data_IF_889698588205
#
_entry.id   IF_889698588205
#
_cell.length_a   1.000
_cell.length_b   1.000
_cell.length_c   1.000
_cell.angle_alpha   90.00
_cell.angle_beta   90.00
_cell.angle_gamma   90.00
#
_symmetry.space_group_name_H-M   'P 1'
#
loop_
_entity.id
_entity.type
_entity.pdbx_description
1 polymer ?
#
# COMPACT_ATOMS: atom_id res chain seq x y z
N UNK A 1 -65.30 -25.14 -25.76
CA UNK A 1 -63.73 -25.41 -24.87
C UNK A 1 -63.40 -24.89 -26.27
N UNK A 2 -62.37 -23.90 -26.15
CA UNK A 2 -61.59 -23.49 -27.47
C UNK A 2 -60.55 -24.79 -27.89
N UNK A 3 -60.68 -25.37 -28.42
CA UNK A 3 -59.43 -26.18 -29.24
C UNK A 3 -58.32 -25.82 -29.80
N UNK A 4 -57.24 -25.04 -28.73
CA UNK A 4 -56.17 -24.44 -29.15
C UNK A 4 -55.40 -25.33 -30.64
N UNK A 5 -55.30 -24.83 -31.30
CA UNK A 5 -54.30 -25.09 -32.22
C UNK A 5 -53.13 -25.83 -31.95
N UNK A 6 -52.77 -26.78 -32.87
CA UNK A 6 -51.05 -27.61 -31.79
C UNK A 6 -50.13 -26.31 -32.40
N UNK A 7 -50.30 -26.15 -33.64
CA UNK A 7 -49.34 -25.03 -34.10
C UNK A 7 -49.41 -23.16 -33.03
N UNK A 8 -50.01 -23.23 -32.02
CA UNK A 8 -50.20 -22.14 -31.68
C UNK A 8 -49.73 -22.26 -30.50
N UNK A 9 -49.75 -23.51 -29.75
CA UNK A 9 -49.38 -24.32 -28.41
C UNK A 9 -47.68 -24.22 -29.04
N UNK A 10 -47.20 -24.71 -29.93
CA UNK A 10 -45.85 -24.68 -30.11
C UNK A 10 -44.93 -23.21 -30.14
N UNK A 11 -45.53 -22.41 -30.66
CA UNK A 11 -45.34 -21.03 -30.61
C UNK A 11 -45.48 -20.19 -29.49
N UNK A 12 -46.36 -21.07 -28.58
CA UNK A 12 -46.46 -20.22 -27.48
C UNK A 12 -45.27 -20.75 -26.20
N UNK A 13 -44.61 -22.12 -26.80
CA UNK A 13 -43.31 -22.50 -26.35
C UNK A 13 -42.48 -22.07 -26.42
N UNK A 14 -42.43 -21.82 -27.94
CA UNK A 14 -40.98 -20.89 -28.16
C UNK A 14 -40.82 -19.21 -27.64
N UNK A 15 -42.29 -19.13 -27.29
CA UNK A 15 -41.87 -17.31 -26.98
C UNK A 15 -41.74 -17.34 -25.34
N UNK A 16 -42.07 -18.69 -24.32
CA UNK A 16 -41.59 -18.69 -22.80
C UNK A 16 -40.48 -19.03 -22.64
N UNK A 17 -40.11 -20.17 -23.80
CA UNK A 17 -38.71 -20.67 -23.52
C UNK A 17 -37.55 -19.08 -23.69
N UNK A 18 -37.70 -18.29 -25.16
CA UNK A 18 -37.01 -17.49 -24.87
C UNK A 18 -37.04 -15.97 -24.15
N UNK A 19 -38.45 -15.88 -23.05
CA UNK A 19 -38.63 -15.23 -22.43
C UNK A 19 -37.90 -15.49 -20.95
N UNK A 20 -37.46 -16.56 -20.70
CA UNK A 20 -37.03 -17.32 -19.71
C UNK A 20 -35.36 -17.03 -20.10
N UNK A 21 -34.93 -17.24 -21.33
CA UNK A 21 -33.53 -17.28 -21.38
C UNK A 21 -33.27 -15.90 -21.54
N UNK A 22 -34.06 -14.73 -21.62
CA UNK A 22 -33.72 -13.10 -21.69
C UNK A 22 -34.04 -13.03 -19.96
N UNK A 23 -34.47 -13.24 -19.51
CA UNK A 23 -34.84 -13.21 -17.79
C UNK A 23 -33.21 -13.53 -17.31
N UNK A 24 -33.21 -14.92 -17.55
CA UNK A 24 -31.89 -15.82 -16.95
C UNK A 24 -30.72 -14.78 -17.64
N UNK A 25 -30.91 -13.95 -18.90
CA UNK A 25 -29.62 -13.42 -18.87
C UNK A 25 -29.17 -11.94 -18.14
N UNK A 26 -30.48 -11.29 -17.96
CA UNK A 26 -30.45 -9.85 -16.88
C UNK A 26 -30.29 -10.34 -16.28
N UNK A 27 -30.24 -11.37 -15.29
CA UNK A 27 -29.79 -12.31 -13.84
C UNK A 27 -28.73 -11.54 -13.75
N UNK A 28 -27.84 -12.79 -14.58
CA UNK A 28 -26.82 -13.01 -14.85
C UNK A 28 -25.50 -12.12 -15.24
N UNK A 29 -26.37 -10.81 -15.93
CA UNK A 29 -25.63 -9.30 -16.01
C UNK A 29 -25.42 -8.70 -14.94
N UNK A 30 -26.88 -8.91 -14.01
CA UNK A 30 -26.48 -7.95 -12.70
C UNK A 30 -25.61 -8.49 -12.02
N UNK A 31 -25.53 -10.30 -11.97
CA UNK A 31 -24.99 -10.58 -10.45
C UNK A 31 -23.37 -10.13 -10.98
N UNK A 32 -22.95 -10.07 -12.50
CA UNK A 32 -21.43 -9.90 -12.83
C UNK A 32 -21.31 -8.69 -12.39
N UNK A 33 -21.94 -7.53 -12.83
CA UNK A 33 -22.10 -6.16 -12.20
C UNK A 33 -21.66 -5.82 -10.90
N UNK A 34 -22.64 -6.65 -9.74
CA UNK A 34 -22.25 -6.53 -8.80
C UNK A 34 -21.27 -6.94 -8.00
N UNK A 35 -20.81 -8.18 -8.90
CA UNK A 35 -19.09 -8.69 -8.53
C UNK A 35 -18.21 -7.89 -8.53
N UNK A 36 -18.18 -7.33 -10.37
CA UNK A 36 -16.97 -6.28 -10.41
C UNK A 36 -16.87 -4.90 -9.48
N UNK A 37 -18.24 -4.39 -9.25
CA UNK A 37 -18.56 -3.41 -8.18
C UNK A 37 -17.64 -4.39 -7.17
N UNK A 38 -18.32 -5.12 -6.47
CA UNK A 38 -17.32 -5.36 -5.13
C UNK A 38 -15.34 -5.62 -5.31
N UNK A 39 -15.33 -6.02 -6.28
CA UNK A 39 -13.47 -5.95 -6.57
C UNK A 39 -13.19 -4.88 -6.92
N UNK A 40 -13.96 -3.49 -7.60
CA UNK A 40 -13.71 -2.68 -7.95
C UNK A 40 -13.04 -1.94 -5.99
N UNK A 41 -14.37 -1.92 -5.21
CA UNK A 41 -14.38 -1.56 -3.75
C UNK A 41 -12.70 -2.15 -3.24
N UNK A 42 -12.80 -3.60 -2.89
CA UNK A 42 -12.34 -4.07 -2.04
C UNK A 42 -10.09 -3.82 -2.51
N UNK A 43 -10.36 -3.50 -3.81
CA UNK A 43 -9.32 -2.58 -4.10
C UNK A 43 -8.34 -1.29 -3.57
N UNK A 44 -9.70 -0.64 -3.69
CA UNK A 44 -10.04 0.75 -3.18
C UNK A 44 -9.65 1.04 -2.33
N UNK A 45 -10.33 -0.20 -0.99
CA UNK A 45 -9.84 -0.39 0.41
C UNK A 45 -8.63 -0.71 0.37
N UNK A 46 -7.88 -1.01 -0.16
CA UNK A 46 -6.30 -1.46 -0.07
C UNK A 46 -5.47 0.09 -0.24
N UNK A 47 -5.52 0.44 -1.50
CA UNK A 47 -5.19 2.15 -2.36
C UNK A 47 -5.45 2.53 -0.49
N UNK A 48 -6.65 3.08 0.17
CA UNK A 48 -6.61 3.76 1.24
C UNK A 48 -5.85 3.49 2.40
N UNK A 49 -5.29 2.41 2.24
CA UNK A 49 -4.35 1.74 3.36
C UNK A 49 -2.54 1.41 3.08
N UNK A 50 -2.31 1.63 1.59
CA UNK A 50 -1.32 1.60 1.13
C UNK A 50 -0.68 3.18 0.69
N UNK A 51 -1.71 4.03 -0.01
CA UNK A 51 -1.10 5.62 0.28
C UNK A 51 -0.31 6.21 1.52
N UNK A 52 -0.88 6.45 2.40
CA UNK A 52 -0.90 6.75 3.61
C UNK A 52 0.91 5.88 3.85
N UNK A 53 0.87 4.84 4.15
CA UNK A 53 2.65 4.51 4.67
C UNK A 53 3.80 5.00 3.30
N UNK A 54 3.33 4.98 2.21
CA UNK A 54 3.68 5.22 1.58
C UNK A 54 4.25 6.82 1.39
N UNK A 55 3.47 7.91 1.78
CA UNK A 55 3.53 9.08 1.81
C UNK A 55 4.37 9.61 3.18
N UNK A 56 4.41 8.59 4.07
CA UNK A 56 4.86 8.59 5.61
C UNK A 56 6.24 7.92 5.21
N UNK A 57 6.89 6.97 4.54
CA UNK A 57 7.85 6.76 3.89
C UNK A 57 8.94 7.88 3.49
N UNK A 58 8.09 8.35 2.51
CA UNK A 58 8.79 9.43 1.76
C UNK A 58 9.07 10.54 2.42
N UNK A 59 8.25 11.46 3.49
CA UNK A 59 8.64 12.49 3.92
C UNK A 59 9.22 12.15 5.22
N UNK A 60 9.04 11.19 5.99
CA UNK A 60 10.53 10.94 6.91
C UNK A 60 11.88 10.94 6.13
N UNK A 61 12.18 9.75 5.47
CA UNK A 61 13.43 10.34 4.18
C UNK A 61 13.81 11.25 3.96
N UNK A 62 12.97 12.15 3.58
CA UNK A 62 12.97 13.53 2.96
C UNK A 62 13.50 14.52 4.29
N UNK A 63 12.99 14.17 5.34
CA UNK A 63 13.17 14.97 7.00
C UNK A 63 14.59 14.26 7.05
N UNK A 64 14.83 13.31 7.18
CA UNK A 64 15.71 12.25 7.09
C UNK A 64 16.71 12.99 6.85
N UNK A 65 16.92 12.94 5.55
CA UNK A 65 18.20 13.76 4.79
C UNK A 65 18.52 14.82 4.95
N UNK A 66 17.16 15.68 5.33
CA UNK A 66 17.76 17.20 5.23
C UNK A 66 18.29 17.37 6.74
N UNK A 67 18.45 16.58 7.02
CA UNK A 67 19.07 16.88 8.53
C UNK A 67 20.82 15.92 8.71
N UNK A 68 20.71 15.43 7.64
CA UNK A 68 21.97 14.60 7.23
C UNK A 68 23.36 15.42 6.55
N UNK A 69 22.49 16.75 5.72
CA UNK A 69 22.93 17.78 4.61
C UNK A 69 23.38 19.20 5.73
N UNK A 70 24.56 19.15 5.33
CA UNK A 70 25.57 19.88 6.21
C UNK A 70 25.40 21.20 5.60
N UNK A 71 25.31 21.52 4.33
CA UNK A 71 25.32 22.37 3.55
C UNK A 71 23.52 23.07 3.74
N UNK A 72 23.92 24.53 3.53
CA UNK A 72 22.58 25.55 4.28
C UNK A 72 21.66 25.50 2.55
N UNK A 73 22.32 25.72 1.62
CA UNK A 73 21.43 25.56 -0.09
C UNK A 73 20.57 24.13 0.00
N UNK A 74 22.13 22.91 -0.20
CA UNK A 74 21.14 21.88 -0.11
C UNK A 74 19.91 21.37 0.81
N UNK A 75 20.31 21.56 1.97
CA UNK A 75 19.32 21.41 3.27
C UNK A 75 17.84 22.01 2.75
N UNK A 76 18.03 23.77 2.30
CA UNK A 76 16.69 24.40 1.80
C UNK A 76 16.26 23.84 0.79
N UNK A 77 16.76 23.53 -0.05
CA UNK A 77 16.28 22.67 -1.45
C UNK A 77 15.25 21.20 -0.77
N UNK A 78 16.00 20.45 -0.29
CA UNK A 78 15.49 19.35 0.18
C UNK A 78 14.33 19.85 1.31
N UNK A 79 13.95 20.43 2.17
CA UNK A 79 12.93 21.16 2.89
C UNK A 79 12.29 22.01 2.18
N UNK A 80 12.75 22.58 0.91
CA UNK A 80 11.16 23.18 0.54
C UNK A 80 10.34 22.20 -0.56
N UNK A 81 11.45 21.23 -0.91
CA UNK A 81 10.66 19.91 -1.81
C UNK A 81 10.20 19.34 -1.06
N UNK A 82 10.28 18.64 0.32
CA UNK A 82 9.25 18.49 1.55
C UNK A 82 8.11 18.72 1.85
N UNK A 83 7.75 20.23 1.62
CA UNK A 83 6.83 21.30 1.87
C UNK A 83 5.96 21.02 0.51
N UNK A 84 6.67 21.21 -0.78
CA UNK A 84 5.52 20.83 -1.90
C UNK A 84 5.33 19.61 -1.83
N UNK A 85 5.75 18.25 -1.98
CA UNK A 85 5.84 17.07 -1.33
C UNK A 85 4.27 16.86 -0.35
N UNK A 86 4.24 17.87 0.73
CA UNK A 86 3.38 17.86 1.42
C UNK A 86 2.00 18.25 0.94
N UNK A 87 2.26 19.94 0.43
CA UNK A 87 0.94 20.05 -0.09
C UNK A 87 0.38 19.22 -1.44
N UNK A 88 1.31 18.75 -2.27
CA UNK A 88 0.81 17.43 -3.07
C UNK A 88 0.01 16.40 -2.77
N UNK A 89 0.94 15.90 -1.51
CA UNK A 89 -0.04 14.34 -0.84
C UNK A 89 -1.48 15.22 -0.26
N UNK A 90 -1.21 16.71 -0.03
CA UNK A 90 -2.91 16.79 0.31
C UNK A 90 -3.92 16.78 -0.53
N UNK A 91 -3.46 17.21 -1.64
CA UNK A 91 -4.35 17.05 -2.83
C UNK A 91 -4.68 15.96 -3.50
N UNK A 92 -3.77 14.44 -3.36
CA UNK A 92 -3.82 13.30 -3.58
C UNK A 92 -4.11 13.34 -2.77
N UNK A 93 -4.95 13.09 -1.50
CA UNK A 93 -6.01 12.59 -0.24
C UNK A 93 -7.55 13.03 -0.79
N UNK A 94 -7.60 14.52 -0.61
CA UNK A 94 -8.53 14.50 -1.52
C UNK A 94 -9.35 13.98 -2.83
N UNK A 95 -7.95 13.78 -3.59
CA UNK A 95 -8.82 13.02 -4.99
C UNK A 95 -9.70 12.28 -4.33
N UNK A 96 -8.59 11.17 -4.04
CA UNK A 96 -8.87 9.65 -3.34
C UNK A 96 -9.93 9.77 -2.31
N UNK A 97 -10.44 10.53 -1.46
CA UNK A 97 -11.77 10.19 -0.87
C UNK A 97 -12.77 10.96 -2.69
N UNK A 98 -12.72 11.59 -3.21
CA UNK A 98 -13.64 11.88 -4.30
C UNK A 98 -13.80 10.73 -4.84
N UNK A 99 -12.75 9.95 -4.99
CA UNK A 99 -12.82 8.55 -6.02
C UNK A 99 -13.97 7.71 -5.30
N UNK A 100 -13.27 7.23 -4.00
CA UNK A 100 -14.20 6.53 -3.18
C UNK A 100 -15.62 7.04 -2.85
N UNK A 101 -16.06 8.42 -2.47
CA UNK A 101 -16.96 8.58 -2.82
C UNK A 101 -17.74 8.41 -4.13
N UNK A 102 -17.26 8.65 -5.33
CA UNK A 102 -18.06 8.24 -6.57
C UNK A 102 -18.60 6.71 -6.20
N UNK A 103 -17.44 5.73 -6.00
CA UNK A 103 -17.62 4.30 -5.91
C UNK A 103 -18.72 3.68 -4.87
N UNK A 104 -18.86 4.32 -4.03
CA UNK A 104 -19.59 4.48 -3.21
C UNK A 104 -21.34 4.75 -3.85
N UNK A 105 -21.46 6.12 -3.94
CA UNK A 105 -22.56 6.54 -4.90
C UNK A 105 -22.77 5.69 -5.59
N UNK A 106 -22.22 5.22 -6.69
CA UNK A 106 -22.57 4.11 -8.05
C UNK A 106 -23.16 2.98 -7.39
N UNK A 107 -22.50 2.29 -6.02
CA UNK A 107 -23.24 1.19 -5.90
C UNK A 107 -24.66 1.28 -5.08
N UNK A 108 -24.41 2.42 -4.55
CA UNK A 108 -26.11 2.79 -3.97
C UNK A 108 -27.27 2.79 -4.72
N UNK A 109 -26.85 3.40 -5.70
CA UNK A 109 -27.69 3.09 -6.86
C UNK A 109 -28.51 1.58 -6.94
N UNK A 110 -27.89 0.47 -6.52
CA UNK A 110 -28.37 -0.64 -6.80
C UNK A 110 -28.88 -1.43 -5.33
N UNK A 111 -28.81 -0.37 -4.65
CA UNK A 111 -29.52 -1.05 -3.01
C UNK A 111 -30.10 0.34 -2.38
N UNK A 112 -31.37 0.56 -3.13
CA UNK A 112 -31.82 1.69 -2.26
C UNK A 112 -32.69 1.88 -1.32
N UNK A 113 -32.58 1.07 -0.43
CA UNK A 113 -33.24 0.47 1.29
C UNK A 113 -32.66 1.01 1.76
N UNK A 114 -30.86 1.12 2.05
CA UNK A 114 -30.11 0.73 2.54
C UNK A 114 -29.31 1.95 2.75
N UNK A 115 -29.69 3.66 2.08
CA UNK A 115 -29.04 4.69 1.92
C UNK A 115 -28.71 5.41 3.33
N UNK A 116 -28.65 5.14 4.27
CA UNK A 116 -28.10 5.56 5.43
C UNK A 116 -26.77 5.87 5.74
N UNK A 117 -26.27 7.13 4.76
CA UNK A 117 -25.59 7.37 4.34
C UNK A 117 -24.16 7.79 6.16
N UNK A 118 -23.44 7.77 6.59
CA UNK A 118 -22.85 7.63 8.18
C UNK A 118 -22.20 8.78 8.09
N UNK A 119 -22.97 9.49 9.64
CA UNK A 119 -22.09 10.83 9.79
C UNK A 119 -20.75 11.10 10.10
N UNK A 120 -19.83 11.93 9.65
CA UNK A 120 -18.73 11.51 10.11
C UNK A 120 -17.42 11.30 8.44
N UNK A 121 -18.10 11.73 7.67
CA UNK A 121 -17.51 11.24 6.19
C UNK A 121 -16.12 12.15 6.08
N UNK A 122 -15.45 12.96 6.49
CA UNK A 122 -14.18 14.11 6.97
C UNK A 122 -13.28 14.12 7.65
N UNK A 123 -13.51 13.31 8.93
CA UNK A 123 -13.01 12.84 10.01
C UNK A 123 -11.58 12.67 10.03
N UNK A 124 -11.17 11.48 9.18
CA UNK A 124 -9.86 11.14 8.67
C UNK A 124 -9.22 11.91 7.92
N UNK A 125 -9.49 12.54 7.00
CA UNK A 125 -9.30 13.73 6.02
C UNK A 125 -9.05 14.52 6.52
N UNK A 126 -9.63 15.10 7.86
CA UNK A 126 -9.22 16.65 8.55
C UNK A 126 -8.18 16.13 9.28
N UNK A 127 -7.57 15.09 9.80
CA UNK A 127 -6.68 14.62 10.26
C UNK A 127 -5.39 14.69 9.64
N UNK A 128 -5.56 13.61 8.53
CA UNK A 128 -4.54 13.87 7.37
C UNK A 128 -4.28 14.87 7.02
N UNK A 129 -4.86 16.27 6.80
CA UNK A 129 -4.44 17.68 6.06
C UNK A 129 -4.28 17.96 7.08
N UNK A 130 -4.42 18.13 8.57
CA UNK A 130 -4.19 18.71 9.58
C UNK A 130 -2.23 18.17 9.78
N UNK A 131 -1.97 17.33 10.22
CA UNK A 131 -0.60 16.47 10.24
C UNK A 131 -0.19 17.35 8.84
N UNK A 132 -0.30 17.39 7.88
CA UNK A 132 0.64 17.24 6.70
C UNK A 132 0.45 18.99 6.45
N UNK A 133 -0.36 19.61 7.16
CA UNK A 133 -0.02 20.63 6.81
C UNK A 133 0.75 20.94 8.06
N UNK A 134 0.97 21.07 9.23
CA UNK A 134 2.01 20.96 10.16
C UNK A 134 3.14 20.52 9.60
N UNK A 135 3.30 19.55 8.77
CA UNK A 135 4.53 18.93 8.26
C UNK A 135 5.00 20.28 7.16
N UNK A 136 3.68 20.68 6.51
CA UNK A 136 4.26 21.91 5.33
C UNK A 136 4.90 22.85 5.99
N UNK A 137 4.26 23.37 7.14
CA UNK A 137 4.76 24.76 7.85
C UNK A 137 5.95 24.23 8.50
N UNK A 138 5.99 23.01 8.95
CA UNK A 138 7.82 23.13 10.00
C UNK A 138 8.64 23.01 8.77
N UNK A 139 8.47 22.40 7.67
CA UNK A 139 9.11 22.54 6.25
C UNK A 139 9.89 23.60 5.85
N UNK A 140 8.39 24.42 5.76
CA UNK A 140 9.02 25.51 5.48
C UNK A 140 10.06 26.69 6.48
N UNK A 141 9.01 26.90 7.84
CA UNK A 141 10.00 27.33 8.84
C UNK A 141 11.75 26.46 9.18
N UNK A 142 11.79 25.50 8.62
CA UNK A 142 12.99 25.08 8.48
C UNK A 142 13.73 25.39 7.51
N UNK A 143 13.63 25.59 6.36
CA UNK A 143 13.81 26.31 5.41
C UNK A 143 13.90 27.81 5.31
N UNK A 144 13.25 29.15 6.03
CA UNK A 144 13.46 29.88 6.14
C UNK A 144 14.48 30.36 7.26
N UNK A 145 14.68 29.10 8.60
CA UNK A 145 15.89 29.32 9.42
C UNK A 145 16.75 27.60 9.51
N UNK A 146 17.43 27.49 8.54
CA UNK A 146 17.97 26.13 8.31
C UNK A 146 19.48 25.73 8.99
N UNK A 147 19.73 27.07 10.12
CA UNK A 147 20.56 27.36 11.12
C UNK A 147 19.95 26.41 12.49
N UNK A 148 19.02 26.59 12.34
CA UNK A 148 18.31 26.08 13.82
C UNK A 148 17.55 24.21 14.05
N UNK A 149 18.11 23.87 12.98
CA UNK A 149 17.69 22.53 12.56
C UNK A 149 18.98 21.36 12.73
N UNK A 150 20.57 22.22 12.69
CA UNK A 150 21.63 21.27 12.27
C UNK A 150 21.86 20.85 13.34
N UNK A 151 21.92 19.42 13.48
CA UNK A 151 22.48 19.02 14.58
C UNK A 151 24.18 18.81 14.07
N UNK A 152 25.02 19.80 14.90
CA UNK A 152 25.62 19.65 15.02
C UNK A 152 26.46 17.97 15.00
N UNK A 153 26.78 17.23 13.97
CA UNK A 153 27.31 15.49 13.80
C UNK A 153 28.29 16.07 14.86
N UNK A 154 28.54 15.56 15.92
CA UNK A 154 29.47 15.59 16.63
C UNK A 154 30.27 14.36 16.22
N UNK A 155 31.75 14.37 15.85
CA UNK A 155 32.42 13.40 15.48
C UNK A 155 32.15 12.21 15.63
N UNK A 156 32.13 10.83 14.43
CA UNK A 156 31.31 9.49 14.99
C UNK A 156 32.32 9.47 16.34
N UNK A 157 32.15 9.11 17.37
CA UNK A 157 32.72 8.12 18.95
C UNK A 157 32.74 6.81 18.38
N UNK A 158 34.02 6.71 17.81
CA UNK A 158 34.28 5.50 17.00
C UNK A 158 33.46 4.30 17.77
N UNK A 159 32.83 3.64 16.62
CA UNK A 159 31.55 2.12 17.00
C UNK A 159 32.85 1.51 17.18
N UNK A 160 33.33 1.06 18.71
CA UNK A 160 34.84 -0.01 18.55
C UNK A 160 33.81 -1.12 17.45
N UNK A 161 34.74 -1.57 16.80
CA UNK A 161 34.53 -2.76 16.23
C UNK A 161 34.59 -4.35 17.01
N UNK A 162 33.04 -3.90 17.51
CA UNK A 162 33.11 -5.91 17.97
C UNK A 162 32.75 -6.50 16.72
N UNK A 163 33.94 -6.68 16.14
CA UNK A 163 34.44 -7.77 15.22
C UNK A 163 34.08 -9.19 16.12
N UNK A 164 33.29 -9.65 16.15
CA UNK A 164 33.08 -11.29 16.79
C UNK A 164 34.09 -11.62 16.31
N UNK A 165 35.42 -12.00 16.71
CA UNK A 165 36.27 -12.88 16.43
C UNK A 165 36.38 -13.88 17.10
N UNK A 166 35.63 -14.69 15.90
CA UNK A 166 35.70 -16.53 16.19
C UNK A 166 36.88 -16.69 16.44
N UNK A 167 37.75 -16.90 17.96
CA UNK A 167 38.84 -16.93 18.24
C UNK A 167 38.77 -18.96 17.98
N UNK A 168 39.55 -19.23 16.71
CA UNK A 168 39.83 -20.10 16.05
C UNK A 168 41.28 -20.62 17.06
N UNK A 169 41.54 -21.57 17.90
CA UNK A 169 42.21 -22.16 18.79
C UNK A 169 43.94 -22.56 17.90
N UNK A 170 44.53 -21.99 17.69
CA UNK A 170 46.19 -22.54 17.48
C UNK A 170 46.29 -24.05 17.44
N UNK A 171 46.84 -24.37 16.13
CA UNK A 171 48.72 -25.22 16.14
C UNK A 171 48.91 -25.64 14.83
N UNK A 172 50.23 -26.00 14.02
CA UNK A 172 51.11 -25.83 13.58
C UNK A 172 51.29 -26.63 12.55
N UNK A 173 51.37 -26.46 11.50
CA UNK A 173 52.59 -27.15 10.64
C UNK A 173 51.97 -26.82 8.79
N UNK A 174 53.19 -26.38 8.23
CA UNK A 174 53.54 -26.44 7.09
C UNK A 174 52.71 -25.50 5.52
N UNK A 175 53.29 -24.57 5.23
CA UNK A 175 53.99 -23.95 4.07
C UNK A 175 52.83 -23.75 2.62
N UNK A 176 53.11 -22.89 2.15
CA UNK A 176 51.76 -21.88 0.74
C UNK A 176 51.98 -22.85 -0.34
N UNK A 177 51.80 -22.67 -1.64
CA UNK A 177 50.99 -21.35 -1.77
C UNK A 177 49.39 -22.32 -2.42
N UNK A 178 48.30 -21.71 -3.47
CA UNK A 178 47.88 -21.61 -4.92
C UNK A 178 46.55 -21.32 -4.74
N UNK A 179 45.63 -20.66 -5.31
CA UNK A 179 44.92 -20.79 -5.75
C UNK A 179 44.31 -21.90 -6.72
N UNK A 180 43.52 -22.65 -7.36
CA UNK A 180 42.44 -21.62 -8.08
C UNK A 180 41.04 -22.48 -7.32
N UNK A 181 39.88 -21.62 -8.27
CA UNK A 181 38.66 -22.08 -9.15
C UNK A 181 37.49 -23.11 -8.82
N UNK A 182 36.34 -22.57 -8.54
CA UNK A 182 35.50 -23.43 -8.93
C UNK A 182 34.44 -24.10 -8.29
N UNK A 183 33.35 -24.00 -7.53
CA UNK A 183 31.75 -24.48 -7.92
C UNK A 183 30.98 -25.43 -7.44
N UNK A 184 29.72 -25.14 -7.06
CA UNK A 184 28.65 -26.08 -7.24
C UNK A 184 28.09 -26.87 -5.78
N UNK A 185 26.68 -26.86 -5.66
CA UNK A 185 25.79 -27.61 -5.42
C UNK A 185 26.01 -27.81 -3.54
N UNK A 186 24.25 -27.09 -3.51
CA UNK A 186 23.13 -28.35 -2.78
C UNK A 186 23.39 -29.45 -2.08
N UNK A 187 23.04 -29.45 -0.98
CA UNK A 187 22.23 -30.28 -0.78
C UNK A 187 21.85 -30.22 1.30
N UNK A 188 20.63 -29.77 1.49
CA UNK A 188 19.90 -30.33 3.24
C UNK A 188 19.76 -31.86 2.58
N UNK A 189 19.18 -33.10 3.60
CA UNK A 189 18.74 -32.18 5.09
C UNK A 189 19.82 -33.54 6.60
N UNK A 190 19.67 -33.64 6.94
CA UNK A 190 18.50 -34.58 8.10
C UNK A 190 18.84 -34.20 9.43
N UNK A 191 17.70 -34.91 10.27
CA UNK A 191 17.71 -34.50 11.27
C UNK A 191 18.56 -36.00 12.78
N UNK A 192 18.50 -35.41 14.06
CA UNK A 192 18.17 -36.42 14.99
C UNK A 192 18.01 -35.61 16.14
N UNK A 193 16.46 -35.68 16.97
CA UNK A 193 15.84 -36.25 17.97
C UNK A 193 16.66 -36.31 19.45
N UNK A 194 15.70 -36.04 20.43
CA UNK A 194 16.01 -36.87 21.72
C UNK A 194 15.08 -36.82 22.32
N UNK A 195 14.34 -37.93 23.04
CA UNK A 195 13.15 -38.08 23.98
C UNK A 195 12.97 -37.65 25.12
N UNK A 196 11.74 -38.67 25.99
CA UNK A 196 11.31 -38.68 27.48
C UNK A 196 10.88 -37.08 28.07
N UNK A 197 10.32 -37.55 28.91
CA UNK A 197 9.04 -38.32 29.11
C UNK A 197 8.65 -38.07 30.97
N UNK A 198 7.59 -37.35 30.98
CA UNK A 198 6.35 -38.04 32.26
C UNK A 198 5.32 -37.75 32.11
#
# INVERSE_FOLDING_TARGET
MKTTSPKSLEILKHRLASDLEERKWRFKTLELKYLEAGQHLRSLNQLMWQVPSMVIAITGGLWYGATTVDEFQARTVVLSFAAVFSLLTIVIIWRLRGLIQMHIERQGQFSPDNARVPRGKYVVIGCWTTALLGSAIVSILGACNPAHLSKKQEPPKEAKCCVSQIEVVTNPAQQPPVCPVKSTAKKQPTATSKPCAK
#
